data_IF_896594840788
#
_entry.id   IF_896594840788
#
_cell.length_a   1.000
_cell.length_b   1.000
_cell.length_c   1.000
_cell.angle_alpha   90.00
_cell.angle_beta   90.00
_cell.angle_gamma   90.00
#
_symmetry.space_group_name_H-M   'P 1'
#
loop_
_entity.id
_entity.type
_entity.pdbx_description
1 polymer ?
#
# COMPACT_ATOMS: atom_id res chain seq x y z
N UNK A 1 -5.61 -20.17 -31.82
CA UNK A 1 -4.59 -20.83 -31.63
C UNK A 1 -5.28 -19.72 -30.34
N UNK A 2 -5.49 -21.10 -29.17
CA UNK A 2 -6.27 -21.00 -28.26
C UNK A 2 -5.50 -20.24 -27.08
N UNK A 3 -5.72 -18.87 -26.79
CA UNK A 3 -4.90 -18.19 -26.04
C UNK A 3 -5.51 -18.45 -24.56
N UNK A 4 -4.99 -19.35 -23.71
CA UNK A 4 -5.12 -20.06 -22.21
C UNK A 4 -4.27 -18.81 -21.47
N UNK A 5 -5.38 -17.90 -21.72
CA UNK A 5 -5.17 -16.68 -20.59
C UNK A 5 -5.67 -16.57 -19.22
N UNK A 6 -5.61 -17.88 -18.79
CA UNK A 6 -5.64 -18.53 -17.16
C UNK A 6 -5.14 -17.90 -16.54
N UNK A 7 -4.42 -16.64 -16.76
CA UNK A 7 -3.69 -16.11 -15.81
C UNK A 7 -4.26 -15.80 -14.04
N UNK A 8 -3.96 -16.37 -13.21
CA UNK A 8 -4.87 -16.24 -12.08
C UNK A 8 -4.30 -15.09 -11.14
N UNK A 9 -4.73 -14.28 -10.68
CA UNK A 9 -4.40 -13.36 -10.04
C UNK A 9 -5.23 -13.54 -8.09
N UNK A 10 -4.33 -12.78 -7.64
CA UNK A 10 -4.94 -12.67 -5.92
C UNK A 10 -4.90 -11.45 -5.84
N UNK A 11 -6.28 -10.89 -5.40
CA UNK A 11 -6.42 -9.63 -4.89
C UNK A 11 -5.79 -9.32 -3.50
N UNK A 12 -6.00 -7.55 -3.14
CA UNK A 12 -6.19 -7.72 -2.10
C UNK A 12 -6.32 -6.26 -1.48
N UNK A 13 -7.06 -5.65 -0.35
CA UNK A 13 -8.26 -4.76 -0.33
C UNK A 13 -7.00 -3.90 0.96
N UNK A 14 -6.00 -3.30 1.01
CA UNK A 14 -5.62 -3.14 2.24
C UNK A 14 -6.00 -1.46 2.92
N UNK A 15 -6.66 -1.14 3.76
CA UNK A 15 -6.95 -0.35 4.22
C UNK A 15 -6.05 -0.15 5.40
N UNK A 16 -5.73 1.66 4.97
CA UNK A 16 -4.66 1.56 5.96
C UNK A 16 -4.93 3.41 6.89
N UNK A 17 -4.74 3.41 8.24
CA UNK A 17 -5.21 4.25 9.15
C UNK A 17 -3.79 5.17 10.01
N UNK A 18 -3.41 6.16 9.62
CA UNK A 18 -2.28 6.69 10.28
C UNK A 18 -2.49 7.13 11.63
N UNK A 19 -1.29 6.80 12.44
CA UNK A 19 -1.74 7.69 13.80
C UNK A 19 -1.40 8.90 13.33
N UNK A 20 -2.33 9.55 14.29
CA UNK A 20 -2.36 10.90 13.90
C UNK A 20 -1.30 11.88 14.86
N UNK A 21 -0.42 11.17 15.33
CA UNK A 21 0.83 11.72 15.65
C UNK A 21 1.67 12.11 14.24
N UNK A 22 1.65 11.32 13.46
CA UNK A 22 2.35 11.78 12.16
C UNK A 22 2.28 12.83 11.42
N UNK A 23 1.09 13.31 11.65
CA UNK A 23 0.20 15.17 11.38
C UNK A 23 0.96 16.27 11.62
N UNK A 24 1.54 15.57 12.88
CA UNK A 24 2.31 16.62 13.46
C UNK A 24 3.78 16.81 13.34
N UNK A 25 4.35 16.09 12.94
CA UNK A 25 5.29 15.70 12.47
C UNK A 25 5.97 17.15 11.74
N UNK A 26 7.40 17.18 11.36
CA UNK A 26 7.79 18.16 10.58
C UNK A 26 7.74 17.65 9.26
N UNK A 27 7.69 19.16 8.55
CA UNK A 27 6.99 18.30 7.24
C UNK A 27 8.38 18.07 6.23
N UNK A 28 9.89 18.34 6.46
CA UNK A 28 10.96 17.11 5.91
C UNK A 28 10.44 16.01 6.48
N UNK A 29 10.03 15.49 7.59
CA UNK A 29 9.64 14.31 8.39
C UNK A 29 8.96 13.10 7.64
N UNK A 30 7.66 14.14 7.47
CA UNK A 30 6.76 13.94 6.44
C UNK A 30 7.07 13.53 5.32
N UNK A 31 7.33 13.93 4.39
CA UNK A 31 7.39 13.78 3.34
C UNK A 31 8.50 12.52 3.07
N UNK A 32 9.62 12.69 3.87
CA UNK A 32 10.38 11.50 3.13
C UNK A 32 9.98 9.89 4.36
N UNK A 33 9.20 9.91 5.51
CA UNK A 33 7.73 9.04 5.02
C UNK A 33 7.23 8.87 4.58
N UNK A 34 6.82 9.51 3.54
CA UNK A 34 5.87 9.18 2.71
C UNK A 34 7.00 8.52 1.16
N UNK A 35 7.93 9.25 1.12
CA UNK A 35 8.87 8.70 -0.14
C UNK A 35 9.18 7.05 0.34
N UNK A 36 9.42 6.80 1.62
CA UNK A 36 9.84 5.70 1.99
C UNK A 36 8.48 4.50 1.59
N UNK A 37 7.48 4.35 1.51
CA UNK A 37 6.18 4.67 1.23
C UNK A 37 6.19 4.01 -0.29
N UNK A 38 5.95 5.23 -0.83
CA UNK A 38 6.02 5.42 -2.13
C UNK A 38 7.43 4.10 -2.67
N UNK A 39 8.46 4.61 -2.39
CA UNK A 39 9.76 3.80 -2.77
C UNK A 39 9.43 2.03 -2.75
N UNK A 40 8.54 1.90 -1.62
CA UNK A 40 8.40 0.01 -0.98
C UNK A 40 7.34 -0.13 -2.56
N UNK A 41 6.29 0.71 -2.97
CA UNK A 41 5.24 0.37 -3.24
C UNK A 41 5.50 0.17 -5.30
N UNK A 42 6.59 1.17 -5.16
CA UNK A 42 7.04 1.43 -6.95
C UNK A 42 7.95 0.31 -7.38
N UNK A 43 8.61 0.10 -6.33
CA UNK A 43 10.01 -1.45 -6.53
C UNK A 43 9.21 -2.76 -5.89
N UNK A 44 7.84 -2.33 -6.09
CA UNK A 44 7.63 -4.05 -5.38
C UNK A 44 7.04 -5.21 -6.41
N UNK A 45 7.16 -4.85 -7.56
CA UNK A 45 6.60 -5.53 -8.65
C UNK A 45 5.33 -6.04 -8.65
N UNK A 46 4.52 -5.90 -7.75
CA UNK A 46 3.40 -5.82 -7.67
C UNK A 46 2.49 -4.93 -8.21
N UNK A 47 1.07 -5.02 -8.95
CA UNK A 47 0.14 -4.32 -9.70
C UNK A 47 -0.63 -3.51 -8.74
N UNK A 48 -0.60 -2.66 -8.57
CA UNK A 48 -1.20 -1.44 -7.37
C UNK A 48 -1.95 -0.56 -7.51
N UNK A 49 -3.13 -0.12 -6.69
CA UNK A 49 -3.70 1.66 -6.87
C UNK A 49 -3.87 1.93 -5.46
N UNK A 50 -3.93 3.46 -5.21
CA UNK A 50 -3.88 4.06 -4.18
C UNK A 50 -5.31 4.89 -4.73
N UNK A 51 -6.19 4.68 -3.25
CA UNK A 51 -6.74 5.10 -3.22
C UNK A 51 -7.40 6.29 -2.15
N UNK A 52 -7.32 7.70 -2.03
CA UNK A 52 -7.70 8.34 -0.84
C UNK A 52 -9.11 7.85 0.20
N UNK A 53 -9.76 7.99 0.94
CA UNK A 53 -10.49 7.87 1.58
C UNK A 53 -10.68 8.67 2.32
N UNK A 54 -9.67 10.09 2.56
CA UNK A 54 -10.25 10.71 3.35
C UNK A 54 -12.20 11.63 3.25
N UNK A 55 -12.62 11.79 4.24
CA UNK A 55 -13.76 12.51 4.38
C UNK A 55 -14.75 11.51 4.05
N UNK A 56 -14.48 10.20 3.43
CA UNK A 56 -15.11 8.98 3.11
C UNK A 56 -15.89 8.01 4.15
N UNK A 57 -14.67 8.00 5.27
CA UNK A 57 -14.88 6.88 6.53
C UNK A 57 -13.85 7.69 7.18
N UNK A 58 -14.15 6.90 8.73
CA UNK A 58 -13.76 7.30 9.71
C UNK A 58 -12.33 6.20 10.62
N UNK A 59 -12.20 5.22 10.10
CA UNK A 59 -11.69 4.08 10.18
C UNK A 59 -10.10 3.82 9.08
N UNK A 60 -10.02 4.53 7.83
CA UNK A 60 -8.69 4.30 7.04
C UNK A 60 -8.69 5.77 6.16
N UNK A 61 -7.94 6.38 5.85
CA UNK A 61 -7.28 7.29 5.18
C UNK A 61 -7.16 6.99 3.94
N UNK A 62 -6.81 5.92 3.43
CA UNK A 62 -6.12 5.42 2.02
C UNK A 62 -6.30 4.07 1.98
N UNK A 63 -6.07 3.51 0.73
CA UNK A 63 -6.73 2.50 0.49
C UNK A 63 -5.07 2.20 -0.27
N UNK A 64 -4.56 0.86 -0.35
CA UNK A 64 -4.14 0.28 -1.94
C UNK A 64 -4.60 -1.33 -1.99
N UNK A 65 -5.32 -1.04 -2.98
CA UNK A 65 -5.69 -2.64 -4.19
C UNK A 65 -4.14 -2.85 -4.87
N UNK A 66 -4.12 -4.65 -4.51
CA UNK A 66 -2.96 -5.29 -4.80
C UNK A 66 -3.05 -6.09 -5.99
N UNK A 67 -2.93 -6.40 -6.80
CA UNK A 67 -2.87 -7.89 -7.41
C UNK A 67 -1.76 -8.51 -7.83
N UNK A 68 -1.20 -9.52 -7.38
CA UNK A 68 -0.52 -10.47 -7.73
C UNK A 68 -0.38 -11.78 -8.49
N UNK A 69 0.31 -12.67 -8.87
CA UNK A 69 0.68 -14.27 -8.87
C UNK A 69 0.15 -15.07 -7.70
N UNK A 70 0.52 -14.15 -6.73
CA UNK A 70 0.97 -15.14 -5.16
C UNK A 70 0.36 -14.39 -4.06
N UNK A 71 0.01 -14.96 -3.33
CA UNK A 71 -0.41 -14.01 -2.22
C UNK A 71 0.92 -13.83 -1.34
N UNK A 72 1.88 -14.73 -1.49
CA UNK A 72 3.28 -14.16 -1.11
C UNK A 72 4.06 -12.85 -1.52
N UNK A 73 4.05 -12.71 -2.86
CA UNK A 73 4.06 -11.35 -3.27
C UNK A 73 3.48 -9.88 -2.28
N UNK A 74 1.89 -10.01 -2.63
CA UNK A 74 1.07 -9.06 -2.00
C UNK A 74 2.05 -9.17 -0.35
N UNK A 75 2.16 -10.22 0.42
CA UNK A 75 2.23 -10.39 1.83
C UNK A 75 3.94 -9.71 1.92
N UNK A 76 4.67 -10.00 1.68
CA UNK A 76 6.02 -9.20 0.86
C UNK A 76 6.02 -7.77 1.13
N UNK A 77 5.34 -6.97 0.36
CA UNK A 77 5.00 -5.45 0.15
C UNK A 77 4.47 -5.33 1.71
N UNK A 78 3.04 -5.87 1.78
CA UNK A 78 2.49 -5.42 2.99
C UNK A 78 4.04 -5.38 4.46
N UNK A 79 4.37 -6.05 4.39
CA UNK A 79 5.42 -6.44 5.29
C UNK A 79 6.37 -5.33 5.75
N UNK A 80 6.82 -5.05 4.46
CA UNK A 80 7.61 -3.91 3.90
C UNK A 80 6.99 -2.70 4.64
N UNK A 81 6.03 -2.50 4.22
CA UNK A 81 5.07 -1.34 4.56
C UNK A 81 4.95 -0.88 6.11
N UNK A 82 4.71 -2.44 6.88
CA UNK A 82 4.53 -2.21 8.43
C UNK A 82 5.91 -1.91 9.10
N UNK A 83 6.93 -1.83 8.14
CA UNK A 83 8.38 -1.91 8.82
C UNK A 83 8.64 -0.08 8.72
N UNK A 84 7.83 0.77 7.68
CA UNK A 84 7.99 1.87 7.20
C UNK A 84 7.75 3.01 8.98
N UNK A 85 7.79 4.13 8.84
CA UNK A 85 6.97 5.15 9.79
C UNK A 85 5.98 5.52 9.68
N UNK A 86 5.04 4.93 8.23
CA UNK A 86 3.67 4.54 8.01
C UNK A 86 2.80 3.60 8.83
N UNK A 87 3.99 2.24 9.24
CA UNK A 87 3.70 1.25 9.70
C UNK A 87 3.97 1.19 10.97
N UNK A 88 4.09 2.08 11.54
CA UNK A 88 4.55 2.30 12.95
C UNK A 88 3.61 3.14 14.01
#
# INVERSE_FOLDING_TARGET
MEVNDNEQYFFNFSFFKLDPKWRWMADLAKEESAKEVENIIVNSGVKFRSYSTLGLRDDAEFLFWFAAKSIDEIQNVISKLYLTVFGK
#
